data_IF_320140559569
#
_entry.id   IF_320140559569
#
_cell.length_a   1.000
_cell.length_b   1.000
_cell.length_c   1.000
_cell.angle_alpha   90.00
_cell.angle_beta   90.00
_cell.angle_gamma   90.00
#
_symmetry.space_group_name_H-M   'P 1'
#
loop_
_entity.id
_entity.type
_entity.pdbx_description
1 polymer ?
#
# COMPACT_ATOMS: atom_id res chain seq x y z
N UNK A 1 -5.33 -17.88 3.71
CA UNK A 1 -3.77 -17.73 3.04
C UNK A 1 -2.99 -16.85 3.52
N UNK A 2 -1.67 -17.18 3.31
CA UNK A 2 -0.76 -16.45 3.97
C UNK A 2 -0.25 -15.40 3.09
N UNK A 3 0.32 -14.27 3.55
CA UNK A 3 0.46 -13.16 3.11
C UNK A 3 2.02 -13.45 3.39
N UNK A 4 2.87 -13.07 1.85
CA UNK A 4 4.34 -13.28 2.19
C UNK A 4 4.92 -12.15 2.77
N UNK A 5 3.92 -10.96 2.98
CA UNK A 5 5.32 -10.20 3.31
C UNK A 5 4.33 -9.83 5.12
N UNK A 6 5.37 -8.75 6.12
CA UNK A 6 4.25 -8.83 6.96
C UNK A 6 4.25 -7.22 6.79
N UNK A 7 3.41 -6.12 7.90
CA UNK A 7 2.76 -5.20 7.54
C UNK A 7 4.19 -4.71 7.70
N UNK A 8 4.63 -4.24 8.57
CA UNK A 8 6.28 -3.67 7.99
C UNK A 8 7.11 -4.13 7.24
N UNK A 9 7.17 -4.83 6.61
CA UNK A 9 7.89 -4.96 4.61
C UNK A 9 7.09 -4.33 3.78
N UNK A 10 5.59 -4.10 3.89
CA UNK A 10 4.54 -3.45 3.22
C UNK A 10 5.23 -1.82 3.35
N UNK A 11 4.82 -1.53 4.65
CA UNK A 11 5.38 0.09 5.00
C UNK A 11 6.16 0.23 4.64
N UNK A 12 7.21 -0.67 4.34
CA UNK A 12 8.71 -0.36 3.95
C UNK A 12 8.70 0.03 2.25
N UNK A 13 8.05 -0.61 1.96
CA UNK A 13 7.49 -0.68 0.51
C UNK A 13 7.59 0.66 -0.45
N UNK A 14 6.15 1.34 0.96
CA UNK A 14 5.39 2.25 0.29
C UNK A 14 5.87 3.45 0.52
N UNK A 15 7.31 3.30 1.86
CA UNK A 15 7.76 4.29 2.10
C UNK A 15 8.91 4.61 0.95
N UNK A 16 9.18 3.81 0.44
CA UNK A 16 10.52 3.41 -0.25
C UNK A 16 10.08 3.93 -1.76
N UNK A 17 8.78 3.65 -2.16
CA UNK A 17 8.26 3.61 -3.76
C UNK A 17 7.57 5.10 -3.96
N UNK A 18 6.71 5.20 -2.68
CA UNK A 18 5.53 6.33 -2.46
C UNK A 18 6.20 7.72 -1.62
N UNK A 19 7.21 7.24 -0.51
CA UNK A 19 7.66 8.08 0.11
C UNK A 19 6.91 8.62 1.34
N UNK A 20 5.77 8.05 1.53
CA UNK A 20 5.37 8.10 2.76
C UNK A 20 5.96 7.41 3.77
N UNK A 21 6.20 7.63 4.74
CA UNK A 21 6.78 7.51 5.75
C UNK A 21 5.95 6.26 6.45
N UNK A 22 6.64 4.93 7.01
CA UNK A 22 6.37 3.68 7.73
C UNK A 22 5.21 4.24 8.56
N UNK A 23 6.31 4.90 9.56
CA UNK A 23 5.26 5.49 10.80
C UNK A 23 4.28 6.35 10.64
N UNK A 24 3.74 6.81 9.55
CA UNK A 24 2.58 7.28 9.44
C UNK A 24 1.28 6.99 8.51
N UNK A 25 1.55 5.53 8.32
CA UNK A 25 0.97 4.58 7.89
C UNK A 25 -0.13 3.77 9.26
N UNK A 26 -0.86 4.06 9.10
CA UNK A 26 -2.05 3.63 10.16
C UNK A 26 -2.72 2.13 9.87
N UNK A 27 -2.90 1.72 8.76
CA UNK A 27 -3.07 0.48 8.37
C UNK A 27 -2.95 -0.05 6.99
N UNK A 28 -2.46 -1.35 6.64
CA UNK A 28 -1.97 -1.73 5.42
C UNK A 28 -2.50 -3.37 5.24
N UNK A 29 -2.59 -3.29 3.70
CA UNK A 29 -3.06 -4.54 3.71
C UNK A 29 -2.77 -4.96 1.97
N UNK A 30 -2.14 -6.28 1.88
CA UNK A 30 -1.44 -6.78 0.49
C UNK A 30 -2.99 -7.14 0.20
N UNK A 31 -3.27 -6.79 -1.25
CA UNK A 31 -4.47 -7.46 -1.72
C UNK A 31 -4.27 -8.71 -3.28
N UNK A 32 -2.60 -8.75 -3.05
CA UNK A 32 -2.45 -9.77 -4.38
C UNK A 32 -1.88 -9.03 -5.59
N UNK A 33 -0.76 -9.39 -6.03
CA UNK A 33 -0.51 -9.12 -7.68
C UNK A 33 -0.34 -7.54 -7.74
N UNK A 34 0.43 -7.16 -6.36
CA UNK A 34 1.74 -5.82 -6.51
C UNK A 34 0.29 -4.59 -6.49
N UNK A 35 -1.00 -5.43 -5.78
CA UNK A 35 -1.90 -4.47 -4.91
C UNK A 35 -1.51 -4.28 -3.71
N UNK A 36 -1.45 -2.96 -3.48
CA UNK A 36 -1.87 -2.78 -1.88
C UNK A 36 -2.55 -1.25 -1.16
N UNK A 37 -3.08 -1.53 -0.34
CA UNK A 37 -3.86 -0.66 0.39
C UNK A 37 -3.60 -0.12 1.27
N UNK A 38 -3.16 1.32 1.91
CA UNK A 38 -3.17 1.67 3.23
C UNK A 38 -4.07 2.87 3.52
N UNK A 39 -4.18 3.12 4.86
CA UNK A 39 -4.29 4.24 4.97
C UNK A 39 -3.06 5.51 6.27
N UNK A 40 -3.06 6.69 5.64
CA UNK A 40 -2.09 7.76 6.55
C UNK A 40 -2.89 8.74 6.11
N UNK A 41 -2.49 9.74 7.48
CA UNK A 41 -2.82 10.99 7.17
C UNK A 41 -4.75 11.02 7.34
N UNK A 42 -5.38 10.13 8.09
CA UNK A 42 -6.42 9.73 7.68
C UNK A 42 -7.46 9.92 6.48
N UNK A 43 -6.79 9.07 5.48
CA UNK A 43 -6.77 9.11 4.02
C UNK A 43 -6.92 7.92 3.56
N UNK A 44 -7.20 7.45 3.07
CA UNK A 44 -7.42 6.08 2.17
C UNK A 44 -6.65 6.16 0.95
N UNK A 45 -5.68 4.99 0.70
CA UNK A 45 -5.02 4.78 -0.34
C UNK A 45 -4.96 3.54 -0.86
N UNK A 46 -5.30 3.41 -2.52
CA UNK A 46 -4.52 2.45 -3.62
C UNK A 46 -3.33 2.58 -4.17
N UNK A 47 -2.41 1.88 -4.13
CA UNK A 47 -1.36 1.64 -4.80
C UNK A 47 -0.77 0.13 -5.22
N UNK A 48 -0.53 0.29 -6.45
CA UNK A 48 -0.54 -0.97 -7.34
C UNK A 48 0.80 -0.29 -8.67
N UNK A 49 1.69 -1.65 -8.63
CA UNK A 49 2.44 -1.39 -9.92
C UNK A 49 1.66 -1.81 -11.48
N UNK A 50 2.13 -1.00 -12.47
CA UNK A 50 1.54 -1.56 -13.74
C UNK A 50 2.46 -2.61 -14.25
N UNK A 51 1.89 -3.70 -15.48
CA UNK A 51 2.80 -4.89 -15.55
C UNK A 51 3.45 -4.82 -16.49
N UNK A 52 3.27 -3.64 -17.14
CA UNK A 52 4.00 -3.69 -18.44
C UNK A 52 5.47 -2.37 -18.39
N UNK A 53 5.06 -1.41 -17.50
CA UNK A 53 5.97 0.00 -17.49
C UNK A 53 6.66 -0.06 -16.11
N UNK A 54 6.13 -1.17 -15.44
CA UNK A 54 6.60 -1.14 -13.78
C UNK A 54 6.22 0.66 -13.21
N UNK A 55 5.83 1.06 -13.59
CA UNK A 55 4.93 2.26 -13.32
C UNK A 55 3.93 2.34 -11.54
N UNK A 56 4.10 3.16 -11.13
CA UNK A 56 3.43 2.60 -9.52
C UNK A 56 2.56 4.11 -9.90
N UNK A 57 1.24 3.47 -9.29
CA UNK A 57 0.20 4.09 -9.19
C UNK A 57 -0.67 4.28 -8.10
N UNK A 58 -0.87 5.46 -7.62
CA UNK A 58 -1.15 5.52 -6.23
C UNK A 58 -2.51 6.59 -6.61
N UNK A 59 -3.54 5.69 -5.91
CA UNK A 59 -5.13 6.53 -6.27
C UNK A 59 -5.49 6.78 -4.43
N UNK A 60 -6.30 7.71 -4.38
CA UNK A 60 -7.09 7.95 -2.85
C UNK A 60 -7.91 7.86 -3.09
N UNK A 61 -8.94 6.36 -2.50
CA UNK A 61 -10.38 6.27 -2.70
C UNK A 61 -10.73 5.60 -1.39
N UNK A 62 -11.47 5.60 -0.67
CA UNK A 62 -12.19 5.23 0.77
C UNK A 62 -12.03 3.87 0.60
N UNK A 63 -11.90 3.15 1.75
CA UNK A 63 -11.95 2.04 1.98
C UNK A 63 -12.88 1.12 3.16
N UNK A 64 -13.51 0.34 3.14
CA UNK A 64 -14.37 -0.19 4.06
C UNK A 64 -13.58 -1.32 4.68
N UNK A 65 -12.89 -0.88 6.05
CA UNK A 65 -11.70 -1.55 6.67
C UNK A 65 -12.62 -2.12 7.57
N UNK A 66 -12.20 -3.58 7.85
CA UNK A 66 -12.86 -4.62 8.28
C UNK A 66 -11.89 -4.97 9.49
#
# INVERSE_FOLDING_TARGET
MNCRYTDEELKEDVERTIGIRAKDIEKIQFCGLWHIRFRAFGTDFYYYRGDSDDTVHLVESPWNWQ
#
